data_IF_360640381736
#
_entry.id   IF_360640381736
#
_cell.length_a   1.000
_cell.length_b   1.000
_cell.length_c   1.000
_cell.angle_alpha   90.00
_cell.angle_beta   90.00
_cell.angle_gamma   90.00
#
_symmetry.space_group_name_H-M   'P 1'
#
loop_
_entity.id
_entity.type
_entity.pdbx_description
1 polymer ?
#
# COMPACT_ATOMS: atom_id res chain seq x y z
N UNK A 1 -15.11 -13.21 -13.45
CA UNK A 1 -14.75 -13.04 -11.93
C UNK A 1 -13.75 -11.94 -11.94
N UNK A 2 -14.12 -10.76 -10.57
CA UNK A 2 -14.47 -9.50 -10.39
C UNK A 2 -13.44 -9.86 -9.51
N UNK A 3 -12.59 -9.10 -10.06
CA UNK A 3 -10.93 -8.61 -8.54
C UNK A 3 -11.68 -7.91 -7.37
N UNK A 4 -11.42 -8.18 -6.13
CA UNK A 4 -12.06 -6.97 -5.03
C UNK A 4 -10.36 -6.81 -4.35
N UNK A 5 -10.85 -5.80 -3.70
CA UNK A 5 -9.86 -5.42 -2.64
C UNK A 5 -9.99 -6.02 -1.10
N UNK A 6 -9.12 -6.68 -0.50
CA UNK A 6 -8.47 -7.46 0.44
C UNK A 6 -9.34 -6.46 2.11
N UNK A 7 -8.65 -5.29 1.95
CA UNK A 7 -8.05 -4.32 2.45
C UNK A 7 -9.67 -4.61 3.48
N UNK A 8 -9.99 -4.70 5.03
CA UNK A 8 -11.27 -4.22 5.55
C UNK A 8 -12.00 -2.82 5.29
N UNK A 9 -12.85 -2.90 4.81
CA UNK A 9 -13.60 -2.09 4.71
C UNK A 9 -13.44 -1.14 3.37
N UNK A 10 -12.51 -1.65 2.81
CA UNK A 10 -12.61 -1.48 1.22
C UNK A 10 -13.37 -1.57 0.24
N UNK A 11 -13.99 -1.04 -0.46
CA UNK A 11 -15.39 -1.69 -1.12
C UNK A 11 -14.65 -1.19 -2.90
N UNK A 12 -13.54 -1.18 -3.07
CA UNK A 12 -13.21 -0.94 -4.54
C UNK A 12 -12.90 -2.56 -5.18
N UNK A 13 -13.31 -2.53 -6.50
CA UNK A 13 -13.76 -3.44 -7.81
C UNK A 13 -12.89 -3.19 -8.58
N UNK A 14 -11.84 -4.48 -9.39
CA UNK A 14 -11.79 -4.07 -10.51
C UNK A 14 -12.59 -3.91 -11.55
N UNK A 15 -12.35 -2.97 -12.55
CA UNK A 15 -13.27 -2.81 -13.55
C UNK A 15 -14.37 -1.71 -12.97
N UNK A 16 -14.24 -1.48 -11.94
CA UNK A 16 -15.00 0.07 -12.03
C UNK A 16 -13.91 1.14 -10.85
N UNK A 17 -13.73 1.81 -11.87
CA UNK A 17 -13.11 3.30 -11.28
C UNK A 17 -11.46 3.31 -12.07
N UNK A 18 -10.65 4.02 -11.46
CA UNK A 18 -9.44 4.25 -11.91
C UNK A 18 -8.40 3.74 -10.97
N UNK A 19 -8.57 2.41 -10.11
CA UNK A 19 -7.82 2.06 -9.03
C UNK A 19 -7.02 0.74 -9.83
N UNK A 20 -5.69 0.93 -9.60
CA UNK A 20 -4.73 -0.46 -9.88
C UNK A 20 -4.91 -1.35 -8.46
N UNK A 21 -4.67 -2.45 -8.81
CA UNK A 21 -4.74 -3.91 -7.82
C UNK A 21 -3.42 -4.77 -7.79
N UNK A 22 -2.83 -4.42 -6.99
CA UNK A 22 -1.67 -4.80 -6.83
C UNK A 22 -1.29 -6.81 -5.62
N UNK A 23 -0.57 -7.48 -6.03
CA UNK A 23 -0.50 -8.52 -5.69
C UNK A 23 0.69 -8.53 -4.59
N UNK A 24 0.85 -9.56 -3.21
CA UNK A 24 1.49 -9.74 -2.87
C UNK A 24 2.69 -9.80 -3.01
N UNK A 25 3.71 -8.97 -2.66
CA UNK A 25 5.12 -9.47 -2.83
C UNK A 25 5.74 -10.74 -2.98
N UNK A 26 6.45 -11.59 -3.64
CA UNK A 26 7.46 -12.74 -3.51
C UNK A 26 8.38 -12.99 -2.66
N UNK A 27 8.67 -11.61 -1.82
CA UNK A 27 9.49 -11.52 -0.79
C UNK A 27 8.77 -11.63 0.44
N UNK A 28 8.96 -12.70 1.00
CA UNK A 28 8.46 -13.44 2.64
C UNK A 28 8.32 -12.37 3.61
N UNK A 29 9.56 -11.64 3.88
CA UNK A 29 9.49 -10.46 4.98
C UNK A 29 8.22 -9.36 4.32
N UNK A 30 8.60 -8.92 3.37
CA UNK A 30 7.92 -7.94 2.81
C UNK A 30 6.20 -7.98 2.93
N UNK A 31 6.09 -9.32 2.36
CA UNK A 31 4.60 -10.35 2.55
C UNK A 31 3.89 -9.74 3.81
N UNK A 32 4.88 -10.47 4.91
CA UNK A 32 4.76 -10.44 5.79
C UNK A 32 3.80 -9.11 6.69
N UNK A 33 4.93 -7.91 6.47
CA UNK A 33 4.83 -6.82 6.62
C UNK A 33 3.37 -6.05 6.35
N UNK A 34 3.00 -6.35 4.99
CA UNK A 34 1.43 -6.62 4.18
C UNK A 34 0.63 -6.79 4.68
N UNK A 35 1.06 -8.25 5.29
CA UNK A 35 -0.41 -8.80 6.11
C UNK A 35 -0.61 -8.34 7.25
N UNK A 36 0.30 -8.03 8.46
CA UNK A 36 0.52 -7.08 9.49
C UNK A 36 -0.15 -5.89 8.87
N UNK A 37 -0.02 -5.17 7.93
CA UNK A 37 -0.34 -3.67 7.89
C UNK A 37 -2.24 -4.03 7.29
N UNK A 38 -2.64 -5.18 6.72
CA UNK A 38 -4.19 -5.49 6.64
C UNK A 38 -4.83 -5.34 8.06
N UNK A 39 -3.94 -5.68 9.17
CA UNK A 39 -4.45 -6.45 10.07
C UNK A 39 -5.75 -7.30 10.54
N UNK A 40 -6.06 -8.22 9.93
CA UNK A 40 -7.27 -8.92 9.67
C UNK A 40 -6.52 -10.59 10.47
N UNK A 41 -7.55 -10.52 11.63
CA UNK A 41 -7.52 -11.63 12.39
C UNK A 41 -7.64 -13.33 11.71
N UNK A 42 -6.61 -13.97 11.76
CA UNK A 42 -7.13 -15.57 11.66
C UNK A 42 -7.40 -15.69 10.01
N UNK A 43 -6.42 -14.66 9.22
CA UNK A 43 -6.71 -14.53 7.44
C UNK A 43 -5.35 -14.74 7.11
N UNK A 44 -5.17 -15.55 5.95
CA UNK A 44 -4.07 -15.20 4.62
C UNK A 44 -3.93 -14.72 2.93
N UNK A 45 -3.34 -14.06 3.05
CA UNK A 45 -3.47 -13.88 1.71
C UNK A 45 -3.09 -14.85 0.65
N UNK A 46 -4.46 -15.38 -0.20
CA UNK A 46 -4.44 -15.95 -1.27
C UNK A 46 -3.68 -15.73 -2.40
N UNK A 47 -3.04 -16.59 -3.60
CA UNK A 47 -2.39 -15.84 -4.50
C UNK A 47 -3.11 -15.09 -5.55
N UNK A 48 -4.41 -14.93 -5.23
CA UNK A 48 -5.50 -14.35 -6.18
C UNK A 48 -6.09 -13.08 -5.31
N UNK A 49 -5.71 -13.02 -3.67
CA UNK A 49 -5.46 -11.77 -3.01
C UNK A 49 -4.89 -10.72 -3.97
N UNK A 50 -5.35 -9.64 -3.78
CA UNK A 50 -4.91 -8.19 -4.13
C UNK A 50 -4.79 -7.10 -3.26
N UNK A 51 -4.33 -5.73 -3.25
CA UNK A 51 -4.51 -4.78 -2.50
C UNK A 51 -4.77 -3.13 -3.45
N UNK A 52 -5.30 -2.80 -3.35
CA UNK A 52 -5.57 -1.28 -4.13
C UNK A 52 -4.65 -0.36 -4.07
N UNK A 53 -4.34 0.05 -4.79
CA UNK A 53 -3.88 1.71 -5.33
C UNK A 53 -3.75 2.73 -3.96
N UNK A 54 -5.25 2.75 -3.26
CA UNK A 54 -5.53 3.57 -2.79
C UNK A 54 -4.89 3.51 -1.13
N UNK A 55 -4.27 2.29 -0.82
CA UNK A 55 -3.56 1.68 0.53
C UNK A 55 -2.19 2.08 0.86
N UNK A 56 -1.69 2.80 -0.59
CA UNK A 56 -0.64 3.75 -0.88
C UNK A 56 -0.63 5.19 -0.89
N UNK A 57 0.26 5.88 -0.38
CA UNK A 57 0.12 7.37 -0.19
C UNK A 57 0.22 7.24 -1.87
N UNK A 58 1.40 7.38 -2.81
CA UNK A 58 1.42 7.71 -4.45
C UNK A 58 -0.04 6.75 -5.30
N UNK A 59 -0.56 5.92 -4.66
CA UNK A 59 -1.31 5.18 -5.21
C UNK A 59 -0.75 4.02 -5.96
N UNK A 60 0.71 3.66 -5.84
CA UNK A 60 1.24 2.70 -6.01
C UNK A 60 2.63 2.11 -5.34
N UNK A 61 2.80 0.57 -5.81
CA UNK A 61 3.92 -0.29 -4.55
C UNK A 61 5.16 0.49 -5.50
N UNK A 62 5.92 1.15 -4.27
CA UNK A 62 7.35 1.36 -4.47
C UNK A 62 8.53 -0.04 -4.29
N UNK A 63 9.12 -0.30 -5.51
CA UNK A 63 10.52 -1.11 -4.90
C UNK A 63 11.04 -0.55 -3.58
N UNK A 64 11.75 0.46 -3.19
CA UNK A 64 12.36 0.84 -2.67
C UNK A 64 11.57 1.04 -1.13
N UNK A 65 13.02 0.13 -0.36
CA UNK A 65 12.63 0.01 1.25
C UNK A 65 12.99 1.02 2.10
N UNK A 66 13.24 2.51 2.12
CA UNK A 66 13.10 3.30 2.59
C UNK A 66 11.73 4.19 2.34
N UNK A 67 10.89 3.74 0.97
CA UNK A 67 9.63 4.52 0.43
C UNK A 67 9.00 4.15 1.68
N UNK A 68 8.08 5.15 1.84
CA UNK A 68 6.78 5.07 2.70
C UNK A 68 5.84 4.51 2.14
N UNK A 69 5.78 3.99 0.42
CA UNK A 69 4.91 3.16 -0.20
C UNK A 69 5.14 1.69 -0.67
N UNK A 70 6.71 1.54 0.09
CA UNK A 70 7.18 0.27 0.35
C UNK A 70 6.17 -0.59 1.34
N UNK A 71 5.39 -0.38 2.03
CA UNK A 71 4.21 -1.50 2.58
C UNK A 71 2.57 -0.50 2.72
N UNK A 72 1.40 -0.84 2.36
CA UNK A 72 0.40 -0.24 2.53
C UNK A 72 0.52 0.53 3.92
N UNK A 73 0.00 1.79 3.89
CA UNK A 73 -0.14 2.19 5.44
C UNK A 73 -1.87 2.98 5.76
N UNK A 74 -2.41 3.00 4.15
CA UNK A 74 -3.65 3.81 4.71
C UNK A 74 -4.63 2.63 4.40
N UNK A 75 -5.42 2.56 5.30
CA UNK A 75 -6.44 1.54 5.93
C UNK A 75 -7.64 2.40 6.48
N UNK A 76 -8.77 1.77 6.49
CA UNK A 76 -9.87 2.80 7.21
C UNK A 76 -9.70 2.29 8.49
N UNK A 77 -8.80 1.57 9.07
CA UNK A 77 -8.59 2.50 10.62
C UNK A 77 -7.44 3.00 10.84
N UNK A 78 -6.98 3.41 10.19
CA UNK A 78 -5.79 4.32 10.20
C UNK A 78 -6.33 6.00 10.23
N UNK A 79 -6.45 6.42 11.07
CA UNK A 79 -6.67 7.41 11.90
C UNK A 79 -5.91 8.94 10.84
N UNK A 80 -7.05 9.66 10.65
CA UNK A 80 -6.44 10.74 9.71
C UNK A 80 -5.52 11.40 9.77
N UNK A 81 -4.79 11.48 10.89
CA UNK A 81 -3.34 12.02 11.48
C UNK A 81 -2.21 11.40 10.91
N UNK A 82 -2.56 9.92 11.23
CA UNK A 82 -1.59 9.20 10.72
C UNK A 82 -1.72 9.00 8.96
N UNK A 83 -2.52 9.35 8.30
CA UNK A 83 -2.80 9.67 6.85
C UNK A 83 -1.82 10.33 6.63
N UNK A 84 -2.34 11.91 7.19
CA UNK A 84 -1.27 12.89 6.94
C UNK A 84 0.08 12.65 6.97
N UNK A 85 0.52 12.45 7.66
CA UNK A 85 2.11 12.18 8.43
C UNK A 85 2.82 11.22 7.57
N UNK A 86 1.79 10.41 6.40
CA UNK A 86 2.43 9.36 5.39
C UNK A 86 2.22 10.45 4.48
N UNK A 87 1.75 10.85 3.77
CA UNK A 87 1.86 12.12 2.79
C UNK A 87 2.79 12.73 2.83
N UNK A 88 3.30 13.19 3.77
CA UNK A 88 4.37 14.36 4.43
C UNK A 88 5.56 13.27 4.01
N UNK A 89 5.54 12.13 4.80
CA UNK A 89 6.97 11.53 4.82
C UNK A 89 7.08 10.73 3.31
N UNK A 90 5.98 10.59 1.87
CA UNK A 90 6.70 10.73 1.01
C UNK A 90 6.85 11.83 0.47
N UNK A 91 6.35 13.06 0.42
CA UNK A 91 7.16 14.37 -0.18
C UNK A 91 8.61 14.39 0.57
N UNK A 92 8.85 14.09 1.64
CA UNK A 92 10.01 14.48 2.45
C UNK A 92 10.79 12.97 1.08
N UNK A 93 10.64 12.25 1.58
CA UNK A 93 11.51 11.40 0.66
C UNK A 93 11.53 11.51 -0.66
N UNK A 94 10.71 11.75 -1.74
CA UNK A 94 10.93 12.40 -2.76
C UNK A 94 11.36 13.38 -3.27
N UNK A 95 11.74 14.44 -1.96
CA UNK A 95 12.88 15.45 -1.70
C UNK A 95 14.33 14.98 -1.73
N UNK A 96 14.48 14.27 -0.79
CA UNK A 96 15.55 13.41 -0.49
C UNK A 96 16.10 12.86 -1.71
N UNK A 97 15.47 12.34 -2.54
CA UNK A 97 15.43 11.32 -3.56
C UNK A 97 16.15 12.74 -4.74
N UNK A 98 15.41 13.67 -5.26
CA UNK A 98 15.82 14.31 -5.84
C UNK A 98 16.70 14.98 -6.01
N UNK A 99 17.21 15.58 -4.25
CA UNK A 99 18.65 15.85 -4.00
C UNK A 99 20.35 15.00 -4.57
N UNK A 100 19.76 13.66 -3.76
CA UNK A 100 20.85 12.95 -4.77
C UNK A 100 20.88 12.75 -5.88
N UNK A 101 19.96 12.83 -7.02
CA UNK A 101 19.83 12.34 -8.39
C UNK A 101 20.24 14.08 -9.05
N UNK A 102 20.94 14.73 -8.29
CA UNK A 102 21.33 16.00 -8.90
C UNK A 102 22.96 16.02 -8.76
N UNK A 103 23.65 15.05 -7.65
CA UNK A 103 24.59 15.06 -7.27
C UNK A 103 24.95 13.67 -8.50
#
# INVERSE_FOLDING_TARGET
MVLRCCAVGCKNRAGKGSVSFYRFPANQELREKWIAAVKRDGWQPTPYTRLCSDHFAKGHRDSNPLSPDFVPSIFHHTPSHKRHQRHQAMETFEKRQMRKRKR
#
